data_IF_895697076033
#
_entry.id   IF_895697076033
#
_cell.length_a   1.000
_cell.length_b   1.000
_cell.length_c   1.000
_cell.angle_alpha   90.00
_cell.angle_beta   90.00
_cell.angle_gamma   90.00
#
_symmetry.space_group_name_H-M   'P 1'
#
loop_
_entity.id
_entity.type
_entity.pdbx_description
1 polymer ?
#
# COMPACT_ATOMS: atom_id res chain seq x y z
N UNK A 1 -8.63 10.94 2.57
CA UNK A 1 -7.44 10.91 2.19
C UNK A 1 -6.08 9.96 2.03
N UNK A 2 -6.16 9.51 3.30
CA UNK A 2 -5.31 8.64 3.29
C UNK A 2 -5.69 7.54 2.28
N UNK A 3 -6.75 6.45 2.13
CA UNK A 3 -6.97 5.90 1.24
C UNK A 3 -6.79 6.12 -0.22
N UNK A 4 -6.97 7.00 -0.76
CA UNK A 4 -6.94 7.79 -2.03
C UNK A 4 -5.17 8.22 -2.51
N UNK A 5 -4.51 8.61 -1.64
CA UNK A 5 -2.50 8.87 -1.26
C UNK A 5 -2.52 7.99 -0.89
N UNK A 6 -2.56 6.81 -0.48
CA UNK A 6 -1.54 5.20 -0.50
C UNK A 6 -2.43 4.70 -1.80
N UNK A 7 -3.47 4.69 -2.24
CA UNK A 7 -3.48 4.29 -3.64
C UNK A 7 -2.48 4.75 -4.43
N UNK A 8 -2.46 6.01 -4.73
CA UNK A 8 -1.73 7.01 -5.73
C UNK A 8 -0.15 6.37 -5.38
N UNK A 9 0.54 6.15 -4.05
CA UNK A 9 1.81 5.14 -4.21
C UNK A 9 1.36 4.32 -4.62
N UNK A 10 0.76 3.22 -4.03
CA UNK A 10 0.76 1.86 -4.64
C UNK A 10 0.55 2.25 -6.38
N UNK A 11 0.13 2.93 -7.06
CA UNK A 11 -0.01 3.09 -8.43
C UNK A 11 1.27 3.32 -8.76
N UNK A 12 2.26 4.24 -8.15
CA UNK A 12 3.40 4.61 -8.87
C UNK A 12 4.79 3.34 -8.37
N UNK A 13 4.75 2.53 -7.04
CA UNK A 13 5.44 1.51 -6.83
C UNK A 13 5.28 0.12 -7.94
N UNK A 14 3.92 -0.02 -8.50
CA UNK A 14 3.52 -1.28 -9.15
C UNK A 14 3.86 -1.11 -10.08
N UNK A 15 3.58 -0.08 -10.97
CA UNK A 15 4.01 0.49 -12.38
C UNK A 15 5.40 0.95 -12.60
N UNK A 16 6.46 1.37 -11.82
CA UNK A 16 7.49 1.81 -11.49
C UNK A 16 8.45 0.32 -11.29
N UNK A 17 8.09 -0.89 -10.73
CA UNK A 17 7.95 -2.12 -10.53
C UNK A 17 8.16 -2.73 -11.84
N UNK A 18 6.93 -2.74 -12.48
CA UNK A 18 6.74 -3.21 -13.36
C UNK A 18 7.65 -2.67 -14.98
N UNK A 19 7.78 -1.40 -15.11
CA UNK A 19 8.41 -0.94 -15.96
C UNK A 19 10.04 -1.07 -16.11
N UNK A 20 10.41 -0.99 -14.63
CA UNK A 20 11.82 -1.58 -14.01
C UNK A 20 12.39 -3.13 -14.18
N UNK A 21 10.81 -4.29 -14.04
CA UNK A 21 11.62 -4.89 -13.85
C UNK A 21 10.38 -6.27 -14.32
N UNK A 22 9.55 -6.34 -15.45
CA UNK A 22 8.39 -6.79 -15.55
C UNK A 22 8.00 -7.47 -14.79
N UNK A 23 7.85 -6.92 -13.38
CA UNK A 23 7.23 -7.49 -12.23
C UNK A 23 6.14 -6.64 -11.63
N UNK A 24 4.80 -6.99 -10.77
CA UNK A 24 3.92 -6.19 -10.88
C UNK A 24 4.18 -6.44 -8.89
N UNK A 25 4.54 -5.24 -8.46
CA UNK A 25 4.98 -5.53 -6.84
C UNK A 25 3.58 -5.49 -5.88
N UNK A 26 2.37 -5.63 -6.65
CA UNK A 26 0.85 -5.81 -5.74
C UNK A 26 0.05 -6.88 -6.38
N UNK A 27 0.48 -7.50 -7.24
CA UNK A 27 -0.25 -8.63 -8.15
C UNK A 27 0.26 -9.97 -7.66
N UNK A 28 -0.05 -10.37 -6.14
CA UNK A 28 0.39 -11.26 -5.81
C UNK A 28 -0.42 -13.08 -6.44
N UNK A 29 -1.63 -12.51 -6.98
CA UNK A 29 -2.42 -13.44 -7.73
C UNK A 29 -1.29 -14.06 -9.21
N UNK A 30 -1.08 -12.88 -9.41
CA UNK A 30 0.39 -12.90 -10.79
C UNK A 30 1.69 -14.15 -10.32
N UNK A 31 1.84 -13.70 -9.44
CA UNK A 31 3.23 -14.41 -8.74
C UNK A 31 3.16 -16.10 -8.47
N UNK A 32 1.99 -16.13 -7.95
CA UNK A 32 1.15 -17.64 -7.59
C UNK A 32 0.95 -18.13 -8.63
N UNK A 33 0.34 -17.37 -9.97
CA UNK A 33 -0.07 -18.05 -11.19
C UNK A 33 1.65 -18.65 -11.84
N UNK A 34 2.55 -17.90 -11.78
CA UNK A 34 3.96 -17.95 -12.50
C UNK A 34 4.70 -18.78 -11.47
N UNK A 35 4.45 -19.21 -10.25
CA UNK A 35 5.03 -19.57 -9.43
C UNK A 35 4.40 -21.77 -9.74
N UNK A 36 3.23 -21.07 -10.14
CA UNK A 36 2.46 -22.69 -10.30
C UNK A 36 3.27 -23.35 -12.11
N UNK A 37 3.20 -22.28 -12.80
CA UNK A 37 4.18 -22.80 -13.79
C UNK A 37 5.80 -22.77 -13.58
N UNK A 38 5.94 -22.74 -12.93
CA UNK A 38 7.52 -23.21 -12.52
C UNK A 38 7.27 -24.30 -11.64
N UNK A 39 6.64 -24.56 -11.15
CA UNK A 39 6.59 -25.99 -10.31
C UNK A 39 6.02 -27.18 -11.74
N UNK A 40 5.50 -26.62 -12.45
CA UNK A 40 5.01 -27.57 -13.76
C UNK A 40 6.29 -28.12 -14.61
N UNK A 41 6.81 -26.90 -14.95
CA UNK A 41 8.22 -27.09 -15.61
C UNK A 41 9.77 -27.20 -15.13
N UNK A 42 9.65 -27.56 -13.51
CA UNK A 42 10.46 -28.00 -12.48
C UNK A 42 11.51 -26.78 -12.60
N UNK A 43 11.18 -25.74 -12.83
CA UNK A 43 12.51 -24.66 -12.94
C UNK A 43 12.33 -23.98 -11.14
N UNK A 44 13.59 -24.96 -10.56
CA UNK A 44 13.42 -25.01 -9.16
C UNK A 44 13.89 -23.54 -8.56
N UNK A 45 14.91 -23.16 -9.42
CA UNK A 45 15.77 -21.74 -9.13
C UNK A 45 14.44 -20.39 -9.05
N UNK A 46 13.25 -19.98 -10.03
CA UNK A 46 12.32 -19.56 -10.47
C UNK A 46 11.15 -20.12 -9.17
N UNK A 47 11.19 -21.03 -8.89
CA UNK A 47 10.33 -21.62 -7.92
C UNK A 47 10.77 -21.61 -6.51
N UNK A 48 11.82 -21.38 -6.14
CA UNK A 48 12.47 -20.40 -5.15
C UNK A 48 12.05 -18.50 -4.99
N UNK A 49 12.61 -18.25 -5.78
CA UNK A 49 12.95 -16.93 -6.66
C UNK A 49 11.05 -16.26 -5.55
N UNK A 50 9.95 -17.14 -6.42
CA UNK A 50 8.78 -16.54 -6.28
C UNK A 50 8.29 -17.21 -4.71
N UNK A 51 8.56 -17.79 -4.62
CA UNK A 51 8.39 -18.37 -3.06
C UNK A 51 8.89 -17.15 -2.18
N UNK A 52 10.23 -17.00 -2.30
CA UNK A 52 10.66 -16.11 -1.38
C UNK A 52 9.64 -14.19 -1.34
N UNK A 53 9.75 -13.80 -2.79
CA UNK A 53 8.99 -12.76 -3.02
C UNK A 53 7.27 -13.19 -1.93
N UNK A 54 6.71 -14.15 -2.81
CA UNK A 54 5.73 -14.11 -1.74
C UNK A 54 5.88 -14.18 -0.66
N UNK A 55 6.68 -14.78 -0.01
CA UNK A 55 7.22 -14.55 1.83
C UNK A 55 7.48 -13.33 2.18
N UNK A 56 7.95 -12.80 1.41
CA UNK A 56 8.21 -11.25 1.58
C UNK A 56 7.24 -10.17 1.63
N UNK A 57 5.86 -9.93 0.30
CA UNK A 57 4.79 -10.03 0.74
C UNK A 57 4.19 -10.14 2.13
N UNK A 58 3.86 -11.56 2.12
CA UNK A 58 3.37 -11.82 3.78
C UNK A 58 4.29 -11.41 4.99
N UNK A 59 5.58 -11.10 4.79
CA UNK A 59 6.14 -11.05 6.29
C UNK A 59 5.59 -9.29 6.05
N UNK A 60 5.80 -8.52 4.97
CA UNK A 60 5.49 -7.20 5.42
C UNK A 60 4.26 -6.90 5.82
N UNK A 61 3.43 -7.57 5.16
CA UNK A 61 1.83 -7.75 5.94
C UNK A 61 1.92 -7.86 7.53
N UNK A 62 2.42 -9.32 7.85
CA UNK A 62 2.47 -9.58 9.23
C UNK A 62 3.25 -8.76 9.95
N UNK A 63 4.11 -7.91 9.50
CA UNK A 63 5.27 -7.07 10.72
C UNK A 63 4.27 -5.67 10.97
N UNK A 64 3.48 -5.20 9.56
CA UNK A 64 2.43 -4.16 9.83
C UNK A 64 1.54 -4.42 10.88
N UNK A 65 0.82 -5.79 10.74
CA UNK A 65 -0.28 -6.41 11.85
C UNK A 65 0.24 -6.30 13.19
N UNK A 66 1.38 -6.93 13.09
CA UNK A 66 2.27 -7.56 14.04
C UNK A 66 2.70 -5.81 15.07
N UNK A 67 3.41 -5.09 15.01
CA UNK A 67 3.45 -3.55 14.89
C UNK A 67 2.35 -2.95 15.93
N UNK A 68 1.45 -2.80 14.55
CA UNK A 68 0.25 -2.37 15.03
C UNK A 68 -0.61 -2.72 16.36
N UNK A 69 -0.54 -3.96 15.82
CA UNK A 69 -1.27 -4.55 17.37
C UNK A 69 -0.20 -4.62 18.90
N UNK A 70 1.11 -4.39 18.79
CA UNK A 70 1.91 -4.56 19.52
C UNK A 70 1.81 -2.44 20.17
N UNK A 71 1.56 -2.00 19.02
CA UNK A 71 1.62 -0.34 20.12
C UNK A 71 0.59 0.57 20.21
N UNK A 72 -0.52 -0.01 19.53
CA UNK A 72 -2.16 0.27 19.97
C UNK A 72 -2.04 0.63 21.02
N UNK A 73 -2.00 -0.22 22.23
CA UNK A 73 -2.09 0.20 23.69
C UNK A 73 -1.83 1.62 24.07
N UNK A 74 -0.38 1.70 23.62
CA UNK A 74 0.43 3.10 23.78
C UNK A 74 0.16 3.87 22.99
N UNK A 75 -0.32 3.98 21.50
CA UNK A 75 -0.78 4.96 20.29
C UNK A 75 -1.14 4.78 19.45
N UNK A 76 -2.70 4.70 19.23
CA UNK A 76 -3.03 4.50 17.68
C UNK A 76 -2.03 5.56 16.89
N UNK A 77 -1.92 6.66 16.98
CA UNK A 77 -0.96 7.12 15.88
C UNK A 77 0.51 6.51 15.80
N UNK A 78 1.25 6.28 17.06
CA UNK A 78 2.26 5.54 16.94
C UNK A 78 2.32 4.02 16.01
N UNK A 79 0.97 3.04 16.55
CA UNK A 79 1.30 2.11 15.89
C UNK A 79 0.67 2.22 14.45
N UNK A 80 -0.01 2.77 13.77
CA UNK A 80 0.27 3.11 12.50
C UNK A 80 1.06 4.10 11.84
N UNK A 81 1.94 4.87 12.35
CA UNK A 81 3.13 5.88 12.02
C UNK A 81 4.40 4.49 11.36
N UNK A 82 4.36 3.59 12.27
CA UNK A 82 5.24 2.47 12.37
C UNK A 82 5.58 1.77 11.36
N UNK A 83 4.65 1.22 10.38
CA UNK A 83 4.19 0.89 9.05
C UNK A 83 5.12 1.36 8.20
N UNK A 84 4.51 3.07 8.17
CA UNK A 84 4.94 3.99 7.33
C UNK A 84 6.41 4.03 7.29
N UNK A 85 6.83 4.38 8.57
CA UNK A 85 8.27 4.89 8.75
C UNK A 85 8.71 3.36 7.98
N UNK A 86 8.53 1.96 8.41
CA UNK A 86 9.67 1.05 7.60
C UNK A 86 9.67 1.33 6.06
N UNK A 87 8.47 1.60 5.88
CA UNK A 87 7.82 1.37 4.31
C UNK A 87 9.06 2.61 3.84
N UNK A 88 8.30 3.68 3.93
CA UNK A 88 9.70 5.09 3.62
C UNK A 88 10.96 4.72 3.32
N UNK A 89 11.90 4.02 4.68
CA UNK A 89 13.25 3.53 4.82
C UNK A 89 13.69 2.60 3.92
N UNK A 90 12.34 1.72 3.13
CA UNK A 90 12.85 0.74 2.52
C UNK A 90 12.89 1.49 1.22
N UNK A 91 11.80 2.14 0.67
CA UNK A 91 11.85 2.93 -0.47
C UNK A 91 13.49 3.95 -0.61
N UNK A 92 13.37 4.34 0.00
CA UNK A 92 14.96 5.30 0.33
C UNK A 92 16.11 4.56 -0.20
N UNK A 93 16.21 3.28 0.75
CA UNK A 93 17.44 2.29 0.45
C UNK A 93 17.14 1.87 -1.19
N UNK A 94 15.91 1.71 -1.58
CA UNK A 94 15.59 1.04 -2.75
C UNK A 94 16.14 1.99 -3.75
N UNK A 95 15.76 3.23 -3.81
CA UNK A 95 16.09 5.06 -4.29
C UNK A 95 17.54 4.92 -4.59
N UNK A 96 18.06 4.87 -3.81
CA UNK A 96 19.95 5.01 -3.36
C UNK A 96 20.85 4.19 -3.78
N UNK A 97 19.79 2.74 -3.57
CA UNK A 97 20.84 1.32 -4.14
C UNK A 97 20.84 1.74 -5.49
N UNK A 98 19.45 2.24 -5.92
CA UNK A 98 18.94 1.63 -7.85
C UNK A 98 19.73 2.97 -7.99
N UNK A 99 19.91 4.25 -7.55
CA UNK A 99 20.48 5.11 -8.15
C UNK A 99 21.77 5.47 -8.22
N UNK A 100 23.15 4.54 -7.48
CA UNK A 100 24.03 4.27 -7.26
C UNK A 100 25.17 3.24 -7.39
N UNK A 101 24.56 1.67 -7.26
CA UNK A 101 24.89 0.96 -7.43
C UNK A 101 24.54 -0.63 -7.88
N UNK A 102 22.87 -0.44 -8.37
CA UNK A 102 22.37 -0.99 -9.35
C UNK A 102 22.98 -1.39 -10.82
N UNK A 103 23.94 -2.40 -11.21
CA UNK A 103 24.16 -2.97 -12.33
C UNK A 103 23.63 -3.94 -13.23
N UNK A 104 22.40 -4.17 -12.97
CA UNK A 104 21.00 -4.59 -13.53
C UNK A 104 21.06 -6.04 -13.87
N UNK A 105 21.89 -6.68 -12.93
CA UNK A 105 22.44 -8.22 -13.05
C UNK A 105 21.09 -8.73 -12.14
N UNK A 106 20.65 -10.10 -12.58
CA UNK A 106 19.43 -10.81 -12.29
C UNK A 106 18.89 -10.51 -10.62
N UNK A 107 20.40 -10.58 -10.22
CA UNK A 107 20.32 -11.53 -8.27
C UNK A 107 19.62 -9.96 -7.82
N UNK A 108 20.43 -8.55 -8.29
CA UNK A 108 19.97 -7.10 -7.93
C UNK A 108 18.22 -7.22 -8.42
N UNK A 109 17.89 -7.46 -9.21
CA UNK A 109 16.42 -6.89 -9.67
C UNK A 109 15.60 -8.06 -8.44
N UNK A 110 15.70 -9.40 -8.77
CA UNK A 110 15.07 -10.38 -7.46
C UNK A 110 15.11 -9.36 -5.93
N UNK A 111 16.33 -9.03 -6.07
CA UNK A 111 16.29 -8.63 -4.37
C UNK A 111 15.69 -7.56 -4.25
N UNK A 112 15.66 -6.47 -5.36
CA UNK A 112 15.00 -5.13 -5.29
C UNK A 112 13.33 -5.29 -5.63
N UNK A 113 12.79 -6.20 -6.44
CA UNK A 113 11.24 -6.82 -6.49
C UNK A 113 10.86 -7.26 -4.83
N UNK A 114 11.86 -8.26 -4.46
CA UNK A 114 11.70 -8.77 -3.04
C UNK A 114 11.65 -7.45 -2.00
N UNK A 115 12.09 -6.72 -1.77
CA UNK A 115 11.96 -4.89 -1.03
C UNK A 115 10.74 -4.44 -1.80
N UNK A 116 10.62 -4.07 -2.95
CA UNK A 116 9.25 -3.80 -3.16
C UNK A 116 8.11 -4.38 -2.69
N UNK A 117 8.08 -5.87 -3.12
CA UNK A 117 7.08 -6.94 -2.61
C UNK A 117 6.37 -6.47 -1.30
N UNK A 118 8.07 -6.64 -0.29
CA UNK A 118 7.82 -6.49 1.51
C UNK A 118 7.19 -5.17 1.74
N UNK A 119 7.25 -3.69 0.70
CA UNK A 119 6.75 -3.01 0.99
C UNK A 119 5.37 -2.65 0.90
N UNK A 120 5.25 -3.14 -0.58
CA UNK A 120 3.63 -3.54 -0.66
C UNK A 120 2.45 -4.55 0.43
N UNK A 121 3.19 -5.42 0.82
CA UNK A 121 2.81 -5.56 1.68
C UNK A 121 2.49 -5.11 3.05
N UNK A 122 3.39 -4.38 3.80
CA UNK A 122 3.43 -3.53 4.91
C UNK A 122 1.98 -2.31 4.88
N UNK A 123 2.31 -1.83 3.58
CA UNK A 123 1.31 -0.98 3.00
C UNK A 123 -0.33 -1.49 3.18
N UNK A 124 -0.08 -2.62 2.13
CA UNK A 124 -1.75 -2.57 2.13
C UNK A 124 -2.26 -3.15 3.40
N UNK A 125 -1.62 -3.85 4.17
CA UNK A 125 -1.85 -4.74 5.67
C UNK A 125 -2.31 -3.07 6.43
N UNK A 126 -1.65 -1.29 6.58
CA UNK A 126 -1.97 -1.20 7.51
C UNK A 126 -3.14 -0.29 6.89
N UNK A 127 -2.99 -0.24 5.06
CA UNK A 127 -4.49 0.43 4.75
C UNK A 127 -5.89 -0.42 4.93
N UNK A 128 -5.38 -1.28 5.29
CA UNK A 128 -6.77 -2.58 5.50
C UNK A 128 -7.22 -2.19 6.72
N UNK A 129 -5.99 -2.18 8.30
CA UNK A 129 -6.19 -2.13 9.37
C UNK A 129 -6.60 -0.88 9.57
N UNK A 130 -6.45 0.50 8.66
CA UNK A 130 -6.76 1.64 9.15
C UNK A 130 -8.29 1.52 8.95
N UNK A 131 -8.61 1.15 7.47
CA UNK A 131 -10.04 1.12 6.95
C UNK A 131 -11.15 -0.09 7.27
N UNK A 132 -10.44 -0.89 8.20
CA UNK A 132 -11.79 -1.41 9.32
C UNK A 132 -11.47 -2.88 7.95
N UNK A 133 -10.41 -3.15 7.47
CA UNK A 133 -11.03 -4.25 6.06
C UNK A 133 -11.78 -3.78 5.10
N UNK A 134 -12.32 -2.41 5.02
CA UNK A 134 -13.29 -2.22 4.03
C UNK A 134 -11.86 -1.89 2.53
N UNK A 135 -10.82 -1.10 2.36
CA UNK A 135 -10.08 -0.98 1.31
C UNK A 135 -8.54 -1.42 1.47
N UNK A 136 -7.78 -2.06 0.47
CA UNK A 136 -6.85 -2.29 0.46
C UNK A 136 -6.61 -1.86 -1.20
N UNK A 137 -5.76 -0.92 -0.92
CA UNK A 137 -5.26 0.11 -1.68
C UNK A 137 -4.46 -0.22 -2.96
N UNK A 138 -4.19 -1.60 -3.41
CA UNK A 138 -3.70 -2.73 -4.53
C UNK A 138 -4.63 -3.33 -4.92
N UNK A 139 -5.76 -3.97 -4.24
CA UNK A 139 -6.65 -4.75 -4.80
C UNK A 139 -7.81 -4.46 -5.63
N UNK A 140 -7.05 -4.00 -7.16
CA UNK A 140 -7.95 -3.69 -8.01
C UNK A 140 -9.24 -4.22 -8.30
N UNK A 141 -8.70 -5.57 -9.00
CA UNK A 141 -9.42 -6.32 -9.43
C UNK A 141 -10.84 -6.88 -8.49
N UNK A 142 -10.78 -6.39 -7.12
CA UNK A 142 -11.75 -6.52 -6.16
C UNK A 142 -12.68 -5.19 -5.83
N UNK A 143 -11.48 -4.09 -6.00
CA UNK A 143 -12.28 -2.37 -6.52
C UNK A 143 -12.79 -2.63 -7.79
N UNK A 144 -12.94 -3.09 -8.65
CA UNK A 144 -13.25 -3.01 -10.16
C UNK A 144 -14.22 -3.89 -9.64
N UNK A 145 -14.99 -4.79 -9.50
CA UNK A 145 -15.77 -6.03 -8.93
C UNK A 145 -16.62 -5.56 -8.22
N UNK A 146 -16.60 -4.47 -7.02
CA UNK A 146 -17.25 -4.21 -6.24
C UNK A 146 -18.17 -2.75 -7.02
N UNK A 147 -17.38 -1.98 -7.22
CA UNK A 147 -17.48 -1.01 -8.11
C UNK A 147 -19.06 -1.26 -9.16
N UNK A 148 -18.30 -2.74 -10.06
CA UNK A 148 -19.71 -2.87 -10.81
C UNK A 148 -20.89 -3.21 -10.31
N UNK A 149 -20.47 -3.90 -9.06
CA UNK A 149 -21.76 -4.55 -7.74
C UNK A 149 -22.44 -2.88 -7.80
N UNK A 150 -21.92 -2.17 -7.11
CA UNK A 150 -22.75 -0.71 -6.67
C UNK A 150 -23.19 -0.33 -7.77
N UNK A 151 -22.50 0.46 -9.05
CA UNK A 151 -23.50 1.13 -9.75
C UNK A 151 -24.56 0.11 -10.54
N UNK A 152 -24.53 -1.67 -10.50
CA UNK A 152 -25.91 -1.91 -11.17
C UNK A 152 -26.82 -1.76 -9.84
N UNK A 153 -26.50 -2.19 -8.83
CA UNK A 153 -27.35 -1.32 -7.58
C UNK A 153 -28.03 -0.16 -7.65
N UNK A 154 -27.33 0.76 -7.89
CA UNK A 154 -27.71 2.40 -8.49
C UNK A 154 -28.45 2.55 -9.56
N UNK A 155 -27.90 1.68 -10.27
CA UNK A 155 -29.13 2.06 -11.86
C UNK A 155 -30.22 1.07 -11.66
N UNK A 156 -30.18 0.07 -10.82
CA UNK A 156 -31.53 -1.08 -10.87
C UNK A 156 -33.04 -0.32 -10.61
N UNK A 157 -33.64 -0.73 -11.84
CA UNK A 157 -35.26 0.06 -11.37
C UNK A 157 -35.72 -0.13 -10.04
N UNK A 158 -35.62 -1.97 -9.46
CA UNK A 158 -36.14 -2.05 -8.85
C UNK A 158 -35.82 -1.73 -7.25
N UNK A 159 -34.24 -1.51 -7.16
CA UNK A 159 -33.63 -0.72 -6.13
C UNK A 159 -33.44 0.95 -5.61
N UNK A 160 -34.00 1.52 -4.76
CA UNK A 160 -33.40 2.72 -4.32
C UNK A 160 -32.54 3.38 -4.47
N UNK A 161 -32.47 4.58 -4.69
CA UNK A 161 -31.03 5.25 -4.76
C UNK A 161 -30.54 6.10 -3.36
N UNK A 162 -29.94 4.85 -2.90
CA UNK A 162 -29.33 4.96 -1.45
C UNK A 162 -28.16 5.57 -1.36
N UNK A 163 -28.32 6.83 -0.65
CA UNK A 163 -26.94 7.58 -0.33
C UNK A 163 -25.52 6.90 -0.22
N UNK A 164 -25.75 6.15 0.39
CA UNK A 164 -24.81 4.85 0.99
C UNK A 164 -24.09 4.31 -0.29
N UNK A 165 -24.85 3.99 -1.04
CA UNK A 165 -24.67 2.92 -2.22
C UNK A 165 -23.42 4.08 -3.06
N UNK A 166 -24.29 5.49 -3.60
CA UNK A 166 -23.46 6.42 -4.41
C UNK A 166 -22.08 7.19 -3.46
N UNK A 167 -22.41 6.72 -2.58
CA UNK A 167 -20.85 7.37 -1.32
C UNK A 167 -19.88 5.53 -1.45
N UNK A 168 -20.13 4.34 -1.55
CA UNK A 168 -19.37 4.00 -1.93
C UNK A 168 -18.57 3.50 -2.91
N UNK A 169 -19.69 3.71 -4.20
CA UNK A 169 -19.08 4.62 -5.59
C UNK A 169 -17.79 5.42 -5.44
N UNK A 170 -18.68 6.45 -5.17
CA UNK A 170 -17.51 8.22 -5.42
C UNK A 170 -16.00 7.41 -4.72
N UNK A 171 -16.05 6.76 -3.46
CA UNK A 171 -14.88 6.33 -2.69
C UNK A 171 -14.51 5.31 -3.57
N UNK A 172 -14.83 4.28 -3.88
CA UNK A 172 -14.04 3.46 -5.18
C UNK A 172 -13.78 4.01 -6.15
N UNK A 173 -14.18 4.94 -7.11
CA UNK A 173 -13.57 5.62 -8.15
C UNK A 173 -12.81 6.47 -7.81
N UNK A 174 -12.77 7.12 -6.60
CA UNK A 174 -11.52 8.51 -5.89
C UNK A 174 -10.29 7.23 -5.91
N UNK A 175 -10.30 6.12 -5.45
CA UNK A 175 -9.31 5.22 -5.29
C UNK A 175 -8.79 5.02 -6.06
N UNK A 176 -9.86 4.39 -7.00
CA UNK A 176 -9.25 3.63 -8.54
C UNK A 176 -8.39 4.98 -9.49
N UNK A 177 -9.28 6.28 -9.34
CA UNK A 177 -9.06 7.51 -10.05
C UNK A 177 -7.00 7.61 -9.85
N UNK A 178 -7.28 7.76 -8.49
CA UNK A 178 -5.47 7.91 -7.78
C UNK A 178 -4.68 6.88 -7.96
N UNK A 179 -5.37 5.77 -8.29
CA UNK A 179 -4.31 4.48 -8.32
C UNK A 179 -3.81 4.73 -9.80
N UNK A 180 -4.54 4.70 -10.93
CA UNK A 180 -4.09 4.83 -12.36
C UNK A 180 -3.68 6.10 -12.54
N UNK A 181 -3.99 7.75 -11.54
CA UNK A 181 -2.81 8.59 -12.26
C UNK A 181 -1.73 8.22 -11.80
N UNK A 182 -1.58 7.63 -10.29
CA UNK A 182 -0.27 7.00 -9.98
C UNK A 182 0.59 5.80 -10.70
N UNK A 183 0.03 5.49 -11.46
CA UNK A 183 0.66 4.40 -11.95
C UNK A 183 1.07 5.15 -13.44
N UNK A 184 0.00 6.09 -13.84
CA UNK A 184 0.54 6.80 -15.07
C UNK A 184 2.10 7.79 -14.81
N UNK A 185 1.81 7.93 -13.53
CA UNK A 185 3.33 8.86 -13.21
C UNK A 185 4.13 7.70 -12.69
N UNK A 186 4.56 6.94 -12.39
CA UNK A 186 5.34 5.71 -12.06
C UNK A 186 5.44 5.60 -13.16
N UNK A 187 5.10 5.11 -14.41
CA UNK A 187 5.56 4.61 -15.67
C UNK A 187 6.65 5.97 -16.45
N UNK A 188 5.37 7.05 -16.30
CA UNK A 188 6.13 8.34 -16.93
C UNK A 188 7.34 8.71 -16.45
N UNK A 189 7.46 8.75 -15.02
CA UNK A 189 8.46 9.34 -14.48
C UNK A 189 9.56 8.17 -14.12
N UNK A 190 9.56 7.13 -14.02
CA UNK A 190 10.60 6.12 -14.03
C UNK A 190 11.20 5.87 -15.63
N UNK A 191 10.48 6.23 -16.75
CA UNK A 191 11.18 6.12 -17.66
C UNK A 191 12.48 7.27 -17.74
N UNK A 192 11.93 8.68 -17.37
CA UNK A 192 12.87 9.54 -17.34
C UNK A 192 13.91 9.60 -16.16
N UNK A 193 13.34 8.77 -14.67
CA UNK A 193 14.50 9.48 -14.04
C UNK A 193 14.94 8.22 -13.11
N UNK A 194 14.64 7.11 -13.76
CA UNK A 194 15.04 5.35 -12.86
C UNK A 194 14.64 5.43 -11.63
N UNK A 195 15.09 4.78 -11.07
CA UNK A 195 15.07 4.69 -9.44
C UNK A 195 14.95 5.75 -8.56
N UNK A 196 15.28 7.21 -9.13
CA UNK A 196 15.11 8.46 -8.59
C UNK A 196 13.51 8.32 -8.22
N UNK A 197 12.75 8.36 -8.93
CA UNK A 197 11.18 8.26 -8.33
C UNK A 197 10.81 7.34 -7.11
N UNK A 198 11.47 6.57 -6.76
CA UNK A 198 11.19 5.80 -5.39
C UNK A 198 11.77 7.15 -4.10
N UNK A 199 13.00 7.89 -4.39
CA UNK A 199 12.85 9.36 -3.30
C UNK A 199 11.58 10.32 -3.14
N UNK A 200 10.73 10.59 -4.03
CA UNK A 200 9.28 11.47 -4.00
C UNK A 200 8.69 10.68 -3.29
N UNK A 201 8.81 9.15 -3.06
CA UNK A 201 7.52 8.81 -2.24
C UNK A 201 7.11 8.67 -1.15
N UNK A 202 8.47 8.72 -0.20
CA UNK A 202 8.61 9.38 1.15
C UNK A 202 8.04 10.48 1.61
N UNK A 203 8.20 11.46 0.53
CA UNK A 203 7.77 12.89 0.82
C UNK A 203 5.94 12.83 0.58
N UNK A 204 5.43 11.98 0.09
CA UNK A 204 4.17 11.91 -0.09
C UNK A 204 3.62 11.29 1.32
N UNK A 205 4.59 10.15 1.61
CA UNK A 205 4.24 9.35 2.88
C UNK A 205 4.52 10.07 4.12
N UNK A 206 5.09 11.01 4.01
CA UNK A 206 5.52 11.81 5.36
C UNK A 206 4.04 13.46 5.33
N UNK A 207 3.60 13.64 4.24
CA UNK A 207 2.33 14.37 3.99
C UNK A 207 0.86 13.26 4.67
N UNK A 208 1.03 11.83 4.27
CA UNK A 208 0.10 11.15 5.00
C UNK A 208 -0.28 11.09 6.40
N UNK A 209 1.52 10.81 6.62
CA UNK A 209 1.62 10.82 7.77
C UNK A 209 1.32 12.02 8.94
N UNK A 210 1.07 13.40 8.52
CA UNK A 210 1.31 14.84 8.88
C UNK A 210 -0.12 15.03 9.00
N UNK A 211 -1.40 14.78 7.73
CA UNK A 211 -2.35 15.12 8.06
C UNK A 211 -3.71 14.04 7.83
N UNK A 212 -3.18 12.70 8.01
CA UNK A 212 -4.52 11.72 7.93
C UNK A 212 -3.86 10.95 9.40
N UNK A 213 -3.11 10.82 9.82
CA UNK A 213 -2.51 10.65 11.40
C UNK A 213 -2.65 11.43 12.51
N UNK A 214 -2.28 12.75 12.29
CA UNK A 214 -2.33 13.81 13.02
C UNK A 214 -3.50 14.30 13.67
N UNK A 215 -4.70 13.77 13.33
CA UNK A 215 -6.04 13.96 13.92
C UNK A 215 -6.17 13.08 15.39
N UNK A 216 -5.88 11.67 14.76
CA UNK A 216 -5.83 10.96 16.06
C UNK A 216 -4.80 11.55 16.75
N UNK A 217 -3.87 12.09 17.08
CA UNK A 217 -3.19 12.23 18.23
C UNK A 217 -4.24 13.52 18.99
N UNK A 218 -4.34 14.68 18.03
CA UNK A 218 -5.19 15.71 18.71
C UNK A 218 -5.86 15.42 19.60
N UNK A 219 -7.09 14.09 18.79
CA UNK A 219 -8.25 13.65 19.40
C UNK A 219 -7.87 13.01 21.21
N UNK A 220 -6.52 12.04 21.24
CA UNK A 220 -6.32 11.42 22.41
C UNK A 220 -5.48 12.81 23.03
N UNK A 221 -4.99 14.07 22.41
CA UNK A 221 -4.20 14.73 23.86
C UNK A 221 -5.21 15.85 24.37
N UNK A 222 -6.55 15.78 23.39
CA UNK A 222 -7.94 16.31 23.97
C UNK A 222 -9.00 15.62 24.98
N UNK A 223 -8.55 14.29 25.18
CA UNK A 223 -9.24 13.59 25.85
C UNK A 223 -7.96 13.52 27.11
N UNK A 224 -6.74 13.44 27.13
CA UNK A 224 -6.11 13.93 28.36
C UNK A 224 -6.27 15.22 29.03
N UNK A 225 -6.15 15.45 28.63
CA UNK A 225 -6.41 17.11 28.81
C UNK A 225 -7.64 17.23 29.92
N UNK A 226 -8.56 16.45 28.86
CA UNK A 226 -10.12 16.62 29.68
C UNK A 226 -10.05 15.63 30.69
N UNK A 227 -9.32 14.66 31.22
CA UNK A 227 -10.07 14.01 32.47
C UNK A 227 -8.27 14.43 33.48
N UNK A 228 -7.23 15.52 33.05
CA UNK A 228 -6.95 16.20 33.79
C UNK A 228 -7.56 17.22 34.68
N UNK A 229 -8.24 17.59 33.77
CA UNK A 229 -9.76 18.84 34.11
C UNK A 229 -10.56 18.28 35.29
N UNK A 230 -10.77 16.71 35.12
CA UNK A 230 -11.97 16.27 36.19
C UNK A 230 -11.10 15.95 37.45
N UNK A 231 -10.19 15.80 37.31
CA UNK A 231 -9.38 15.13 38.44
C UNK A 231 -9.07 16.62 39.87
N UNK A 232 -9.27 17.80 39.00
CA UNK A 232 -8.89 19.10 39.61
C UNK A 232 -9.91 19.58 40.32
N UNK A 233 -11.47 18.85 40.04
CA UNK A 233 -12.57 19.30 40.67
C UNK A 233 -12.87 18.37 41.84
N UNK A 234 -12.71 17.21 42.15
CA UNK A 234 -12.82 16.34 42.61
C UNK A 234 -12.22 16.79 44.11
#
# INVERSE_FOLDING_TARGET
>A
MLASSTAFVSGVINVAGMVAFLAFTSNITGHVANLANHLVQQNYREIMVFVIWLFMFFMGAFIANFLIRSLEHKSTYTAHASPVIIEMIILLLVAFYGSTFYKETQIEREIVIGALLFAMGLQNSMVSTVSGGLIKSSHLTGLFTDLGGEVSEWLHPKTGKSTVVRNKILVRLTILSFYIIGGVAGGYFFDRYNFAIFYVIPLILITILYYDLTPLALHKLDRLFMWGKKRQVS
#
